data_IF_942955243033
#
_entry.id   IF_942955243033
#
_cell.length_a   1.000
_cell.length_b   1.000
_cell.length_c   1.000
_cell.angle_alpha   90.00
_cell.angle_beta   90.00
_cell.angle_gamma   90.00
#
_symmetry.space_group_name_H-M   'P 1'
#
loop_
_entity.id
_entity.type
_entity.pdbx_description
1 polymer ?
#
# COMPACT_ATOMS: atom_id res chain seq x y z
N UNK A 1 -4.21 -19.69 15.68
CA UNK A 1 -4.43 -18.58 14.29
C UNK A 1 -4.16 -19.25 13.23
N UNK A 2 -4.87 -18.70 12.04
CA UNK A 2 -4.15 -18.72 10.94
C UNK A 2 -3.33 -17.52 10.69
N UNK A 3 -3.53 -16.97 11.52
CA UNK A 3 -2.40 -15.92 11.10
C UNK A 3 -1.02 -15.82 12.54
N UNK A 4 0.03 -15.34 11.58
CA UNK A 4 1.41 -15.62 12.73
C UNK A 4 1.58 -14.97 13.79
N UNK A 5 0.68 -14.76 14.54
CA UNK A 5 0.36 -14.09 15.39
C UNK A 5 0.10 -15.04 17.26
N UNK A 6 0.64 -15.09 17.73
CA UNK A 6 0.64 -15.44 18.88
C UNK A 6 0.07 -14.46 20.26
N UNK A 7 -0.47 -15.26 20.93
CA UNK A 7 -1.01 -14.51 22.51
C UNK A 7 -2.28 -13.33 21.82
N UNK A 8 -3.03 -13.22 20.94
CA UNK A 8 -4.23 -12.21 20.64
C UNK A 8 -4.64 -12.03 21.95
N UNK A 9 -4.67 -10.75 22.39
CA UNK A 9 -5.68 -10.08 23.74
C UNK A 9 -6.99 -9.12 23.09
N UNK A 10 -6.84 -8.96 21.74
CA UNK A 10 -7.92 -8.04 21.66
C UNK A 10 -7.58 -7.49 19.87
N UNK A 11 -9.03 -7.63 19.35
CA UNK A 11 -8.87 -7.22 17.86
C UNK A 11 -9.91 -5.94 18.06
N UNK A 12 -9.51 -4.60 17.35
CA UNK A 12 -10.71 -3.36 17.45
C UNK A 12 -10.94 -3.30 16.12
N UNK A 13 -11.43 -2.72 15.31
CA UNK A 13 -11.63 -2.08 14.02
C UNK A 13 -11.29 -0.66 13.88
N UNK A 14 -10.51 -0.29 13.87
CA UNK A 14 -9.95 1.51 13.89
C UNK A 14 -10.51 2.26 12.42
N UNK A 15 -11.16 3.39 12.60
CA UNK A 15 -11.25 4.13 11.07
C UNK A 15 -10.04 4.21 10.08
N UNK A 16 -10.14 3.41 8.90
CA UNK A 16 -9.14 3.56 7.97
C UNK A 16 -9.69 2.95 6.48
N UNK A 17 -9.83 3.51 5.60
CA UNK A 17 -9.94 3.36 3.95
C UNK A 17 -11.38 3.50 4.03
N UNK A 18 -11.83 3.43 2.95
CA UNK A 18 -13.60 3.11 2.13
C UNK A 18 -13.62 1.68 1.86
N UNK A 19 -12.18 0.89 1.35
CA UNK A 19 -12.11 -0.18 0.52
C UNK A 19 -11.69 -1.35 1.43
N UNK A 20 -10.94 -1.07 2.39
CA UNK A 20 -10.54 -2.62 2.79
C UNK A 20 -11.36 -2.66 4.56
N UNK A 21 -11.19 -3.56 5.62
CA UNK A 21 -11.62 -3.69 6.83
C UNK A 21 -10.07 -3.73 7.57
N UNK A 22 -10.28 -2.62 8.01
CA UNK A 22 -8.86 -2.06 9.32
C UNK A 22 -9.57 -2.45 10.47
N UNK A 23 -8.24 -3.12 11.36
CA UNK A 23 -8.22 -3.59 12.70
C UNK A 23 -6.89 -3.52 12.88
N UNK A 24 -6.74 -2.62 14.38
CA UNK A 24 -6.00 -3.30 15.70
C UNK A 24 -5.74 -4.46 16.17
N UNK A 25 -4.72 -4.92 16.15
CA UNK A 25 -4.83 -6.11 16.80
C UNK A 25 -3.50 -6.34 17.98
N UNK A 26 -4.23 -6.47 19.29
CA UNK A 26 -3.03 -6.46 20.54
C UNK A 26 -2.69 -7.64 20.69
N UNK A 27 -1.76 -8.34 21.26
CA UNK A 27 -0.93 -8.92 21.28
C UNK A 27 -0.22 -8.96 23.10
N UNK A 28 0.64 -10.34 23.31
CA UNK A 28 1.23 -9.27 24.77
C UNK A 28 2.84 -9.31 24.10
N UNK A 29 2.90 -8.78 22.89
CA UNK A 29 3.97 -8.67 22.47
C UNK A 29 3.99 -6.63 21.91
N UNK A 30 3.59 -6.64 20.90
CA UNK A 30 3.12 -5.75 20.20
C UNK A 30 1.93 -5.36 19.79
N UNK A 31 1.55 -4.15 19.45
CA UNK A 31 0.42 -4.15 18.19
C UNK A 31 0.75 -4.34 16.94
N UNK A 32 -0.63 -4.97 16.16
CA UNK A 32 -0.42 -5.18 15.05
C UNK A 32 -1.64 -4.11 14.17
N UNK A 33 -1.44 -3.93 13.21
CA UNK A 33 -2.30 -3.52 11.70
C UNK A 33 -2.65 -4.77 11.02
N UNK A 34 -3.79 -4.61 10.76
CA UNK A 34 -4.70 -5.78 10.23
C UNK A 34 -5.87 -5.29 9.06
N UNK A 35 -5.37 -5.49 7.76
CA UNK A 35 -6.12 -4.87 6.75
C UNK A 35 -6.49 -6.37 6.03
N UNK A 36 -7.71 -6.41 5.82
CA UNK A 36 -8.27 -7.80 5.40
C UNK A 36 -9.28 -6.79 3.70
N UNK A 37 -9.46 -7.83 2.97
CA UNK A 37 -10.15 -7.37 1.90
C UNK A 37 -11.25 -8.78 1.35
N UNK A 38 -12.42 -8.61 1.10
CA UNK A 38 -13.19 -9.68 1.20
C UNK A 38 -13.24 -9.84 -0.28
N UNK A 39 -13.44 -11.61 -0.42
CA UNK A 39 -13.39 -11.79 -1.75
C UNK A 39 -12.75 -11.58 -2.56
N UNK A 40 -11.60 -11.48 -2.25
CA UNK A 40 -10.18 -11.35 -2.83
C UNK A 40 -9.32 -12.01 -2.75
N UNK A 41 -8.31 -12.83 -4.06
CA UNK A 41 -6.97 -13.24 -3.51
C UNK A 41 -6.01 -12.43 -3.08
N UNK A 42 -5.28 -13.34 -2.18
CA UNK A 42 -3.86 -12.47 -1.78
C UNK A 42 -2.91 -11.54 -2.77
N UNK A 43 -3.40 -11.93 -4.06
CA UNK A 43 -2.62 -10.79 -5.27
C UNK A 43 -3.20 -9.41 -4.67
N UNK A 44 -4.10 -9.02 -4.36
CA UNK A 44 -4.90 -7.68 -3.97
C UNK A 44 -3.56 -7.05 -3.38
N UNK A 45 -3.02 -7.48 -2.50
CA UNK A 45 -1.99 -6.66 -1.54
C UNK A 45 -0.55 -6.84 -2.06
N UNK A 46 -0.31 -7.62 -3.18
CA UNK A 46 1.00 -7.65 -3.70
C UNK A 46 2.10 -6.35 -4.26
N UNK A 47 1.01 -5.83 -4.58
CA UNK A 47 1.56 -3.87 -4.93
C UNK A 47 1.81 -3.35 -3.93
N UNK A 48 0.85 -3.46 -2.88
CA UNK A 48 1.07 -2.56 -1.38
C UNK A 48 2.46 -3.24 -0.53
N UNK A 49 2.45 -4.75 -0.72
CA UNK A 49 3.49 -5.27 0.23
C UNK A 49 4.74 -4.89 -1.11
N UNK A 50 4.97 -4.60 -1.85
CA UNK A 50 5.75 -4.64 -3.06
C UNK A 50 6.16 -3.11 -2.61
N UNK A 51 5.65 -1.67 -2.45
CA UNK A 51 5.85 -0.28 -2.33
C UNK A 51 6.64 -0.36 -0.72
N UNK A 52 5.98 -1.21 0.25
CA UNK A 52 6.28 -1.00 1.75
C UNK A 52 7.50 -1.34 1.95
N UNK A 53 7.83 -2.55 0.95
CA UNK A 53 9.18 -3.54 0.80
C UNK A 53 10.23 -2.36 0.33
N UNK A 54 10.09 -1.59 -0.60
CA UNK A 54 10.81 -0.50 -0.91
C UNK A 54 10.83 0.52 -0.33
N UNK A 55 10.40 0.80 0.34
CA UNK A 55 10.15 1.87 1.24
C UNK A 55 11.29 1.82 2.84
N UNK A 56 11.40 0.57 3.40
CA UNK A 56 11.98 -0.07 4.17
C UNK A 56 13.37 -0.32 3.65
N UNK A 57 14.02 -0.77 1.97
CA UNK A 57 14.76 -0.36 1.68
C UNK A 57 15.85 0.80 1.54
N UNK A 58 14.56 1.60 1.20
CA UNK A 58 15.26 3.13 1.04
C UNK A 58 15.33 3.79 2.18
N UNK A 59 15.29 2.79 3.68
CA UNK A 59 15.19 3.55 5.00
C UNK A 59 14.22 4.67 4.95
N UNK A 60 13.08 4.59 4.63
CA UNK A 60 11.42 5.47 4.33
C UNK A 60 11.26 4.97 5.82
N UNK A 61 10.32 5.72 6.76
CA UNK A 61 9.82 5.30 7.66
C UNK A 61 8.25 5.07 7.46
N UNK A 62 7.57 4.01 7.30
CA UNK A 62 6.69 3.18 6.85
C UNK A 62 6.22 2.15 7.48
N UNK A 63 4.78 1.72 7.75
CA UNK A 63 4.44 0.47 7.93
C UNK A 63 5.51 -0.40 7.66
N UNK A 64 5.66 -1.71 8.12
CA UNK A 64 6.85 -2.59 7.94
C UNK A 64 5.60 -3.85 7.66
N UNK A 65 6.26 -4.77 6.83
CA UNK A 65 5.20 -5.80 6.27
C UNK A 65 5.68 -7.05 7.30
N UNK A 66 4.91 -7.80 7.45
CA UNK A 66 5.08 -9.14 8.71
C UNK A 66 4.32 -9.85 7.92
N UNK A 67 3.65 -10.22 7.80
CA UNK A 67 3.09 -11.48 6.87
C UNK A 67 1.62 -10.83 6.32
N UNK A 68 1.55 -11.27 4.55
CA UNK A 68 0.23 -11.37 3.80
C UNK A 68 -0.30 -12.35 3.15
N UNK A 69 -1.02 -12.73 2.69
CA UNK A 69 -1.94 -14.20 2.09
C UNK A 69 -3.59 -13.99 2.39
N UNK A 70 -4.12 -15.00 2.16
CA UNK A 70 -5.15 -15.29 1.71
C UNK A 70 -5.63 -16.05 3.08
N UNK A 71 -6.85 -16.24 3.50
CA UNK A 71 -7.92 -16.46 4.78
C UNK A 71 -9.32 -16.86 4.13
N UNK A 72 -9.71 -18.32 4.00
CA UNK A 72 -11.24 -18.44 3.72
C UNK A 72 -11.39 -17.33 2.59
N UNK A 73 -10.97 -17.04 1.30
CA UNK A 73 -11.32 -16.52 0.40
C UNK A 73 -10.89 -14.70 0.44
N UNK A 74 -10.63 -14.18 1.63
CA UNK A 74 -10.21 -12.88 1.70
C UNK A 74 -8.65 -12.69 2.04
N UNK A 75 -8.28 -11.83 1.31
CA UNK A 75 -7.14 -11.22 1.13
C UNK A 75 -7.01 -10.38 2.35
N UNK A 76 -6.02 -10.50 2.95
CA UNK A 76 -5.30 -9.88 4.62
C UNK A 76 -3.80 -9.47 4.32
N UNK A 77 -3.58 -8.38 5.02
CA UNK A 77 -2.01 -7.85 5.00
C UNK A 77 -1.52 -7.38 6.23
N UNK A 78 -0.69 -8.10 6.96
CA UNK A 78 -0.37 -8.08 8.02
C UNK A 78 1.00 -6.70 8.51
N UNK A 79 0.32 -5.58 9.21
CA UNK A 79 1.67 -5.03 9.23
C UNK A 79 2.18 -4.68 10.98
N UNK A 80 3.14 -3.99 11.00
CA UNK A 80 3.51 -3.15 12.40
C UNK A 80 2.83 -2.12 12.11
N UNK A 81 1.96 -1.99 13.73
CA UNK A 81 0.67 -0.86 14.29
C UNK A 81 1.77 0.41 14.06
N UNK A 82 1.69 1.43 13.68
CA UNK A 82 2.55 2.60 14.31
C UNK A 82 1.79 3.37 14.95
N UNK A 83 2.24 4.08 16.10
CA UNK A 83 1.59 4.96 17.11
C UNK A 83 1.85 6.56 16.48
N UNK A 84 0.50 6.75 16.03
CA UNK A 84 0.33 8.15 15.13
C UNK A 84 0.81 8.99 16.60
N UNK A 85 1.26 9.81 16.36
CA UNK A 85 1.92 11.30 17.76
C UNK A 85 1.05 12.51 17.28
N UNK A 86 0.96 13.11 18.05
CA UNK A 86 -0.74 14.69 18.50
C UNK A 86 0.71 15.42 17.57
N UNK A 87 1.90 15.62 17.20
CA UNK A 87 2.96 16.39 17.04
C UNK A 87 4.05 15.72 15.86
N UNK A 88 4.23 16.45 15.22
CA UNK A 88 5.11 16.64 13.86
C UNK A 88 5.57 17.25 13.39
N UNK A 89 7.25 17.64 12.24
CA UNK A 89 7.33 18.17 11.69
C UNK A 89 7.55 18.32 10.71
N UNK A 90 6.91 19.48 9.64
CA UNK A 90 6.57 19.71 8.13
C UNK A 90 8.32 19.17 7.62
N UNK A 91 9.02 20.32 7.74
CA UNK A 91 10.73 20.01 7.40
C UNK A 91 10.65 18.82 7.32
N UNK A 92 10.65 18.20 8.64
CA UNK A 92 11.13 16.58 8.63
C UNK A 92 10.45 15.45 7.72
N UNK A 93 9.47 15.85 7.61
CA UNK A 93 8.43 14.79 6.37
C UNK A 93 9.18 15.64 4.75
N UNK A 94 9.60 16.87 4.64
CA UNK A 94 10.32 17.25 3.31
C UNK A 94 11.40 16.57 2.76
N UNK A 95 12.24 16.57 4.09
CA UNK A 95 13.30 15.72 3.85
C UNK A 95 13.29 14.18 4.04
N UNK A 96 12.26 13.94 4.23
CA UNK A 96 11.88 12.46 4.28
C UNK A 96 11.23 12.06 2.75
N UNK A 97 10.14 12.85 2.15
CA UNK A 97 10.08 12.69 0.98
C UNK A 97 11.01 13.24 0.19
N UNK A 98 12.19 14.09 -0.05
CA UNK A 98 12.83 14.41 -1.25
C UNK A 98 13.75 13.01 -1.17
N UNK A 99 14.38 12.87 0.40
CA UNK A 99 15.26 11.03 0.25
C UNK A 99 14.57 9.85 -0.84
N UNK A 100 13.02 9.75 -0.44
CA UNK A 100 12.28 9.48 -1.23
C UNK A 100 12.46 9.36 -2.11
N UNK A 101 12.30 10.52 -3.02
CA UNK A 101 12.14 10.72 -4.19
C UNK A 101 13.92 10.68 -5.52
N UNK A 102 15.00 10.77 -4.17
CA UNK A 102 16.18 10.20 -4.93
C UNK A 102 16.74 9.12 -4.99
N UNK A 103 15.58 8.21 -4.82
CA UNK A 103 15.46 6.76 -5.53
C UNK A 103 15.41 6.72 -7.05
N UNK A 104 16.47 6.52 -7.43
CA UNK A 104 16.05 6.08 -9.33
C UNK A 104 16.07 4.90 -9.21
N UNK A 105 15.26 4.52 -10.32
CA UNK A 105 15.25 3.40 -11.79
C UNK A 105 16.17 2.91 -12.43
N UNK A 106 17.45 1.85 -11.77
CA UNK A 106 18.41 1.87 -12.49
C UNK A 106 18.42 2.22 -13.60
N UNK A 107 17.39 1.92 -14.77
CA UNK A 107 17.78 2.00 -16.17
C UNK A 107 16.78 3.43 -16.03
N UNK A 108 16.75 4.35 -15.27
CA UNK A 108 16.15 5.46 -15.88
C UNK A 108 14.09 5.34 -16.86
N UNK A 109 13.64 4.32 -16.49
CA UNK A 109 12.27 4.53 -16.63
C UNK A 109 10.98 4.60 -15.35
N UNK A 110 10.29 5.00 -16.41
CA UNK A 110 9.22 5.18 -15.49
C UNK A 110 7.81 4.03 -15.31
N UNK A 111 7.48 3.54 -14.46
CA UNK A 111 6.87 2.33 -13.88
C UNK A 111 6.74 1.89 -12.63
N UNK A 112 5.90 0.79 -13.06
CA UNK A 112 6.15 -0.32 -12.04
C UNK A 112 5.77 -1.57 -11.80
N UNK A 113 6.83 -2.57 -11.07
CA UNK A 113 6.68 -4.39 -11.74
C UNK A 113 5.01 -4.66 -11.36
N UNK A 114 4.17 -4.13 -10.79
CA UNK A 114 3.18 -4.83 -11.04
C UNK A 114 1.94 -3.46 -10.89
N UNK A 115 0.72 -3.99 -11.20
CA UNK A 115 -0.20 -2.97 -11.92
C UNK A 115 -0.75 -2.41 -10.59
N UNK A 116 -1.63 -1.15 -10.90
CA UNK A 116 -2.32 -0.51 -9.56
C UNK A 116 -4.02 -0.98 -9.67
N UNK A 117 -4.50 -1.78 -8.89
CA UNK A 117 -5.78 -1.80 -8.91
C UNK A 117 -6.33 -1.37 -7.80
N UNK A 118 -7.26 0.03 -7.78
CA UNK A 118 -8.12 0.89 -7.29
C UNK A 118 -9.46 0.45 -7.52
N UNK A 119 -10.51 0.65 -6.23
CA UNK A 119 -12.30 0.05 -6.43
C UNK A 119 -13.12 0.87 -8.01
N UNK A 120 -12.41 1.85 -8.54
CA UNK A 120 -13.13 2.25 -9.58
C UNK A 120 -12.03 2.25 -10.87
N UNK A 121 -11.02 2.25 -10.73
CA UNK A 121 -9.88 2.28 -11.70
C UNK A 121 -8.84 1.73 -11.78
N UNK A 122 -8.68 0.48 -12.90
CA UNK A 122 -7.20 0.76 -13.03
C UNK A 122 -5.91 1.27 -13.09
N UNK A 123 -4.59 1.24 -12.91
CA UNK A 123 -3.67 1.58 -14.03
C UNK A 123 -2.66 0.61 -14.55
N UNK A 124 -2.33 0.54 -15.42
CA UNK A 124 -1.11 -0.21 -16.57
C UNK A 124 0.09 0.85 -15.92
N UNK A 125 0.90 0.19 -14.98
CA UNK A 125 2.23 0.68 -14.67
C UNK A 125 3.37 0.16 -15.30
N UNK A 126 3.40 -1.29 -16.56
CA UNK A 126 4.20 -1.21 -17.19
C UNK A 126 5.38 -0.19 -17.83
N UNK A 127 6.88 -0.48 -17.42
CA UNK A 127 7.88 0.53 -17.47
C UNK A 127 7.95 0.98 -18.97
N UNK A 128 7.74 2.26 -18.86
CA UNK A 128 8.40 2.99 -20.16
C UNK A 128 9.60 3.91 -19.93
N UNK A 129 9.79 4.42 -21.84
CA UNK A 129 11.09 5.27 -21.52
C UNK A 129 10.62 6.70 -21.58
N UNK A 130 9.33 7.01 -21.81
CA UNK A 130 8.55 8.14 -21.56
C UNK A 130 7.67 8.70 -20.59
N UNK A 131 7.84 9.43 -19.85
CA UNK A 131 7.02 9.98 -18.91
C UNK A 131 6.06 10.80 -19.92
N UNK A 132 5.59 11.11 -20.60
CA UNK A 132 4.40 11.28 -21.47
C UNK A 132 3.69 10.32 -20.99
N UNK A 133 3.93 9.23 -21.71
CA UNK A 133 3.52 8.13 -21.99
C UNK A 133 2.73 7.18 -20.52
N UNK A 134 3.43 7.45 -19.56
CA UNK A 134 2.72 6.97 -18.13
C UNK A 134 1.73 8.13 -17.64
N UNK A 135 1.81 9.42 -17.51
CA UNK A 135 1.12 10.11 -17.10
C UNK A 135 0.39 10.69 -18.41
N UNK A 136 0.30 11.16 -19.11
CA UNK A 136 -0.90 11.06 -20.31
C UNK A 136 -1.60 10.15 -20.66
N UNK A 137 -0.92 9.00 -21.52
CA UNK A 137 -2.03 8.26 -21.95
C UNK A 137 -2.29 7.16 -20.92
N UNK A 138 -1.59 6.47 -19.89
CA UNK A 138 -1.73 5.65 -19.27
C UNK A 138 -2.25 6.40 -17.66
N UNK A 139 -2.66 7.53 -17.88
CA UNK A 139 -3.43 8.38 -16.32
C UNK A 139 -4.59 8.85 -17.11
N UNK A 140 -4.26 10.34 -17.82
CA UNK A 140 -4.91 11.52 -18.07
C UNK A 140 -6.31 10.64 -18.50
N UNK A 141 -5.71 10.41 -20.03
CA UNK A 141 -6.57 9.85 -20.87
C UNK A 141 -7.66 8.62 -20.41
N UNK A 142 -6.92 7.89 -19.66
CA UNK A 142 -7.49 6.57 -19.09
C UNK A 142 -8.64 7.08 -18.34
N UNK A 143 -8.51 8.17 -17.42
CA UNK A 143 -9.33 8.41 -16.12
C UNK A 143 -10.77 9.21 -17.52
N UNK A 144 -10.31 10.22 -17.86
CA UNK A 144 -10.77 11.03 -18.95
C UNK A 144 -12.14 9.92 -20.16
N UNK A 145 -11.51 8.95 -20.33
CA UNK A 145 -12.26 7.77 -21.26
C UNK A 145 -13.08 7.39 -20.07
N UNK A 146 -12.99 6.83 -19.04
CA UNK A 146 -14.08 6.31 -18.02
C UNK A 146 -14.52 7.30 -17.41
N UNK A 147 -14.65 8.48 -17.56
CA UNK A 147 -15.29 9.75 -17.11
C UNK A 147 -16.13 9.50 -18.24
N UNK A 148 -16.04 9.49 -18.88
CA UNK A 148 -17.09 9.61 -20.57
C UNK A 148 -17.75 8.10 -20.72
N UNK A 149 -17.28 7.35 -20.03
CA UNK A 149 -17.79 5.66 -20.19
C UNK A 149 -19.14 5.57 -19.07
N UNK A 150 -18.89 6.60 -17.78
CA UNK A 150 -19.97 7.10 -16.67
C UNK A 150 -20.71 7.60 -16.87
N UNK A 151 -20.51 8.52 -17.74
CA UNK A 151 -21.94 9.59 -17.88
C UNK A 151 -22.03 11.08 -17.50
#
# INVERSE_FOLDING_TARGET
SQLPLDNIQSIAPVSGGDVNEAYRVETSQKPYFLLIQRQRSKAFFDAEVAGLNLFEKAGITAPIVIDSGEIDGDAYLLLIFLNEGNQGSQAELGELVAKMHQQQQPDGKFGFDLPYEGGDVSFDNDWSDSWTTIFVERRLDHLKDRLVDQG
#
